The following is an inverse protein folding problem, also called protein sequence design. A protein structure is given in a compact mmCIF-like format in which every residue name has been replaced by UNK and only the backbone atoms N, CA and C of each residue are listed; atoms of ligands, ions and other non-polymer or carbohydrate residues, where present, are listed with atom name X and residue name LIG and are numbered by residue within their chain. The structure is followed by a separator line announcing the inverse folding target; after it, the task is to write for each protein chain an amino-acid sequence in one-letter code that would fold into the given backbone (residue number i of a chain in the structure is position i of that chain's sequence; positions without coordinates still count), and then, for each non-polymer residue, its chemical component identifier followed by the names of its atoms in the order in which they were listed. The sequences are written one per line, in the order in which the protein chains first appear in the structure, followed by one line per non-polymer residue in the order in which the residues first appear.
data_IF_066441870071
#
_entry.id   IF_066441870071
#
_cell.length_a   1.000
_cell.length_b   1.000
_cell.length_c   1.000
_cell.angle_alpha   90.00
_cell.angle_beta   90.00
_cell.angle_gamma   90.00
#
_symmetry.space_group_name_H-M   'P 1'
#
loop_
_entity.id
_entity.type
_entity.pdbx_description
1 polymer ?
#
# COMPACT_ATOMS: atom_id res chain seq x y z
N UNK A 1 54.83 56.63 -4.34
CA UNK A 1 54.58 55.98 -5.20
C UNK A 1 53.37 55.12 -5.58
N UNK A 2 52.03 55.98 -5.58
CA UNK A 2 51.07 56.54 -6.65
C UNK A 2 51.05 55.86 -7.65
N UNK A 3 50.01 54.64 -7.75
CA UNK A 3 48.50 55.10 -8.93
C UNK A 3 47.77 56.01 -8.71
N UNK A 4 47.91 56.56 -9.34
CA UNK A 4 46.89 58.28 -9.26
C UNK A 4 45.51 57.41 -9.98
N UNK A 5 43.88 57.76 -8.90
CA UNK A 5 42.69 58.54 -10.02
C UNK A 5 43.50 59.18 -11.23
N UNK A 6 42.30 58.91 -11.59
CA UNK A 6 41.57 60.34 -12.96
C UNK A 6 40.36 60.10 -13.35
N UNK A 7 39.56 59.97 -12.95
CA UNK A 7 38.59 60.73 -13.36
C UNK A 7 37.18 59.94 -14.53
N UNK A 8 36.01 60.42 -14.88
CA UNK A 8 35.27 61.59 -14.79
C UNK A 8 33.53 61.50 -14.87
N UNK A 9 33.17 61.86 -14.44
CA UNK A 9 31.53 63.01 -14.46
C UNK A 9 30.46 62.21 -15.32
N UNK A 10 29.39 62.01 -14.56
CA UNK A 10 28.17 62.93 -15.18
C UNK A 10 27.46 63.06 -13.60
N UNK A 11 27.07 63.77 -12.65
CA UNK A 11 26.26 65.11 -12.82
C UNK A 11 24.85 64.07 -13.43
N UNK A 12 23.99 64.87 -12.52
CA UNK A 12 22.49 65.18 -11.95
C UNK A 12 21.38 64.31 -11.77
N UNK A 13 20.59 65.23 -10.43
CA UNK A 13 19.13 64.97 -10.71
C UNK A 13 18.94 63.49 -9.90
N UNK A 14 18.14 63.79 -8.57
CA UNK A 14 16.81 64.05 -8.00
C UNK A 14 17.00 64.27 -6.91
N UNK A 15 16.69 65.57 -6.08
CA UNK A 15 15.60 65.29 -4.84
C UNK A 15 14.51 64.78 -5.04
N UNK A 16 14.11 63.17 -4.20
CA UNK A 16 12.82 63.46 -4.08
C UNK A 16 12.51 62.74 -2.14
N UNK A 17 12.14 63.43 -1.48
CA UNK A 17 11.34 63.26 -0.36
C UNK A 17 10.18 62.57 -0.47
N UNK A 18 10.52 61.21 0.00
CA UNK A 18 8.96 60.24 0.45
C UNK A 18 8.23 60.96 1.30
N UNK A 19 7.63 61.37 1.12
CA UNK A 19 6.48 62.06 2.04
C UNK A 19 5.33 60.73 1.97
N UNK A 20 5.49 60.49 3.25
CA UNK A 20 4.41 58.85 3.53
C UNK A 20 3.16 59.59 3.33
N UNK A 21 2.42 59.61 2.36
CA UNK A 21 0.94 59.76 2.26
C UNK A 21 0.42 59.17 3.59
N UNK A 22 0.39 59.56 4.88
CA UNK A 22 -0.61 58.64 5.97
C UNK A 22 -2.19 59.03 5.28
N UNK A 23 -2.70 57.70 4.92
CA UNK A 23 -3.88 57.22 4.70
C UNK A 23 -5.09 57.75 6.15
N UNK A 24 -5.61 58.18 5.96
CA UNK A 24 -6.40 58.46 6.82
C UNK A 24 -7.37 57.80 7.48
N UNK A 25 -6.90 57.24 8.87
CA UNK A 25 -7.50 56.12 9.31
C UNK A 25 -8.47 57.11 10.02
N UNK A 26 -9.66 56.70 9.52
CA UNK A 26 -11.25 56.97 10.42
C UNK A 26 -10.99 56.40 11.48
N UNK A 27 -11.64 57.21 12.56
CA UNK A 27 -11.56 56.60 14.33
C UNK A 27 -12.62 55.49 13.99
N UNK A 28 -11.83 54.42 14.69
CA UNK A 28 -12.69 53.31 14.80
C UNK A 28 -13.76 53.01 14.98
N UNK A 29 -14.61 54.18 16.21
CA UNK A 29 -16.15 54.37 16.40
C UNK A 29 -16.72 54.33 15.51
N UNK A 30 -16.62 55.55 14.29
CA UNK A 30 -17.18 55.74 13.27
C UNK A 30 -17.30 54.73 12.01
N UNK A 31 -16.36 54.18 11.66
CA UNK A 31 -16.32 52.65 11.10
C UNK A 31 -17.07 51.77 11.40
N UNK A 32 -17.51 51.42 12.80
CA UNK A 32 -18.34 50.84 13.39
C UNK A 32 -19.75 51.08 13.30
N UNK A 33 -20.26 52.81 13.55
CA UNK A 33 -21.50 53.22 13.27
C UNK A 33 -21.71 52.96 12.05
N UNK A 34 -21.06 53.27 10.99
CA UNK A 34 -21.20 53.03 9.25
C UNK A 34 -21.19 51.77 8.87
N UNK A 35 -20.83 50.56 9.74
CA UNK A 35 -21.01 49.78 9.69
C UNK A 35 -21.96 48.74 10.16
N UNK A 36 -22.74 49.71 10.81
CA UNK A 36 -24.34 49.16 12.06
C UNK A 36 -25.46 49.92 11.09
N UNK A 37 -24.68 50.97 10.49
CA UNK A 37 -26.21 51.69 9.75
C UNK A 37 -26.19 50.92 8.56
N UNK A 38 -25.29 50.74 7.53
CA UNK A 38 -25.05 49.62 6.24
C UNK A 38 -25.75 48.33 6.54
N UNK A 39 -25.16 47.76 8.17
CA UNK A 39 -25.64 46.61 8.03
C UNK A 39 -27.51 46.27 8.39
N UNK A 40 -27.69 47.15 8.84
CA UNK A 40 -29.26 47.84 8.81
C UNK A 40 -29.91 47.69 7.47
N UNK A 41 -29.65 48.76 6.93
CA UNK A 41 -30.17 49.09 5.90
C UNK A 41 -29.87 47.59 4.71
N UNK A 42 -28.83 46.90 4.82
CA UNK A 42 -28.96 46.13 3.80
C UNK A 42 -29.86 45.06 3.98
N UNK A 43 -30.02 44.50 5.99
CA UNK A 43 -31.18 43.59 6.19
C UNK A 43 -32.53 43.77 5.75
N UNK A 44 -32.65 45.42 5.56
CA UNK A 44 -34.05 45.91 5.82
C UNK A 44 -34.71 45.84 3.82
N UNK A 45 -33.52 46.18 3.45
CA UNK A 45 -33.91 46.47 1.78
C UNK A 45 -33.46 45.12 0.75
N UNK A 46 -32.19 44.35 1.72
CA UNK A 46 -32.06 43.30 0.83
C UNK A 46 -32.12 41.50 1.80
N UNK A 47 -33.27 41.20 1.84
CA UNK A 47 -33.28 39.89 3.10
C UNK A 47 -33.29 38.52 2.41
N UNK A 48 -32.99 38.59 1.18
CA UNK A 48 -32.47 36.89 0.60
C UNK A 48 -30.82 36.80 0.52
N UNK A 49 -29.88 38.07 0.53
CA UNK A 49 -28.63 38.47 0.68
C UNK A 49 -27.97 37.94 2.01
N UNK A 50 -29.01 37.70 2.94
CA UNK A 50 -28.55 36.89 4.51
C UNK A 50 -28.86 35.82 4.51
N UNK A 51 -29.28 34.67 3.54
CA UNK A 51 -30.28 33.87 3.85
C UNK A 51 -29.09 32.86 3.11
N UNK A 52 -27.71 33.43 2.22
CA UNK A 52 -26.43 32.89 2.09
C UNK A 52 -26.01 32.49 3.74
N UNK A 53 -26.65 31.62 4.58
CA UNK A 53 -25.93 31.50 5.78
C UNK A 53 -24.71 30.63 5.29
N UNK A 54 -23.96 30.92 5.94
CA UNK A 54 -22.77 30.25 6.70
C UNK A 54 -23.00 28.35 6.06
N UNK A 55 -22.50 28.30 5.21
CA UNK A 55 -21.63 27.23 4.86
C UNK A 55 -20.64 26.93 5.99
N UNK A 56 -21.25 26.05 7.53
CA UNK A 56 -20.21 25.76 8.32
C UNK A 56 -19.06 24.89 7.15
N UNK A 57 -17.53 25.38 7.39
CA UNK A 57 -16.91 24.17 7.01
C UNK A 57 -17.20 22.94 8.00
N UNK A 58 -17.42 22.01 7.47
CA UNK A 58 -18.11 20.95 7.44
C UNK A 58 -16.83 20.51 8.48
N UNK A 59 -16.55 19.88 9.89
CA UNK A 59 -15.68 19.50 9.75
C UNK A 59 -15.01 18.00 9.13
N UNK A 60 -13.56 18.02 8.58
CA UNK A 60 -13.78 17.22 7.48
C UNK A 60 -14.39 15.75 7.69
N UNK A 61 -14.95 15.02 7.40
CA UNK A 61 -15.42 13.79 7.66
C UNK A 61 -14.55 12.60 8.58
N UNK A 62 -14.77 12.67 9.85
CA UNK A 62 -14.37 11.48 10.67
C UNK A 62 -14.27 10.32 9.73
N UNK A 63 -13.10 9.43 9.56
CA UNK A 63 -13.23 7.96 8.68
C UNK A 63 -14.43 7.51 9.79
N UNK A 64 -15.37 7.15 8.65
CA UNK A 64 -15.97 5.94 9.66
C UNK A 64 -15.77 4.84 9.58
N UNK A 65 -15.39 4.35 10.49
CA UNK A 65 -14.91 3.27 11.56
C UNK A 65 -15.55 2.16 10.38
N UNK A 66 -14.69 1.05 10.03
CA UNK A 66 -15.23 0.11 9.01
C UNK A 66 -14.61 -1.19 9.81
N UNK A 67 -15.69 -1.63 10.06
CA UNK A 67 -16.14 -2.92 11.05
C UNK A 67 -15.49 -3.87 10.12
N UNK A 68 -14.50 -4.95 10.92
CA UNK A 68 -14.33 -6.04 9.85
C UNK A 68 -13.19 -5.71 8.77
N UNK A 69 -12.31 -4.19 8.72
CA UNK A 69 -11.49 -4.28 7.52
C UNK A 69 -10.50 -4.43 7.59
N UNK A 70 -10.20 -5.27 6.12
CA UNK A 70 -8.67 -5.54 5.78
C UNK A 70 -8.14 -4.48 4.52
N UNK A 71 -6.32 -3.96 5.32
CA UNK A 71 -5.95 -3.24 4.22
C UNK A 71 -4.81 -3.64 3.85
N UNK A 72 -5.54 -3.30 2.53
CA UNK A 72 -4.22 -3.89 1.39
C UNK A 72 -2.94 -2.88 1.30
N UNK A 73 -1.58 -3.63 1.66
CA UNK A 73 -0.38 -2.99 0.84
C UNK A 73 0.14 -3.16 -0.56
N UNK A 74 0.63 -2.19 -0.79
CA UNK A 74 1.06 -1.99 -1.89
C UNK A 74 1.94 -3.60 -2.59
N UNK A 75 2.48 -4.18 -2.23
CA UNK A 75 3.02 -5.40 -1.95
C UNK A 75 2.35 -6.40 -2.52
N UNK A 76 0.90 -6.80 -1.80
CA UNK A 76 0.11 -7.73 -1.84
C UNK A 76 -0.84 -7.16 -2.79
N UNK A 77 -1.41 -6.16 -3.43
CA UNK A 77 -1.88 -5.56 -4.31
C UNK A 77 -1.31 -6.16 -6.02
N UNK A 78 0.34 -6.15 -5.98
CA UNK A 78 1.06 -6.12 -7.49
C UNK A 78 0.92 -7.50 -7.33
N UNK A 79 1.66 -8.27 -6.06
CA UNK A 79 1.45 -10.02 -6.04
C UNK A 79 0.09 -10.14 -6.42
N UNK A 80 -1.40 -10.08 -6.30
CA UNK A 80 -2.18 -10.30 -6.77
C UNK A 80 -2.90 -11.91 -5.95
N UNK A 81 -2.46 -12.57 -5.47
CA UNK A 81 -2.64 -14.34 -4.78
C UNK A 81 -3.73 -13.99 -3.68
N UNK A 82 -4.07 -12.59 -3.09
CA UNK A 82 -5.17 -12.35 -1.59
C UNK A 82 -5.97 -12.39 -3.09
N UNK A 83 -5.96 -11.73 -4.22
CA UNK A 83 -7.33 -11.60 -4.58
C UNK A 83 -8.33 -13.19 -5.43
N UNK A 84 -7.35 -14.16 -5.61
CA UNK A 84 -7.73 -15.57 -5.91
C UNK A 84 -8.26 -15.65 -4.06
N UNK A 85 -7.27 -15.65 -3.13
CA UNK A 85 -8.22 -15.97 -1.86
C UNK A 85 -9.27 -15.30 -1.92
N UNK A 86 -9.52 -14.59 -1.86
CA UNK A 86 -10.85 -13.43 -1.47
C UNK A 86 -11.93 -13.86 -2.44
N UNK A 87 -11.73 -14.21 -3.88
CA UNK A 87 -12.76 -14.69 -4.80
C UNK A 87 -12.89 -16.07 -4.72
N UNK A 88 -12.18 -17.07 -4.13
CA UNK A 88 -13.00 -18.60 -3.30
C UNK A 88 -13.49 -18.38 -1.88
N UNK A 89 -13.97 -16.69 -1.49
CA UNK A 89 -14.32 -16.78 -0.17
C UNK A 89 -14.19 -17.15 0.70
N UNK A 90 -13.25 -17.49 0.98
CA UNK A 90 -12.22 -17.48 2.25
C UNK A 90 -11.88 -16.11 3.55
N UNK A 91 -11.86 -15.31 2.77
CA UNK A 91 -11.69 -13.98 3.04
C UNK A 91 -13.15 -12.89 2.85
N UNK A 92 -13.83 -12.99 3.22
CA UNK A 92 -15.29 -12.49 3.14
C UNK A 92 -14.87 -10.63 3.97
N UNK A 93 -14.07 -10.32 4.76
CA UNK A 93 -13.99 -8.70 5.18
C UNK A 93 -13.93 -7.58 4.21
N UNK A 94 -14.16 -6.47 3.86
CA UNK A 94 -13.99 -5.34 3.30
C UNK A 94 -13.09 -4.83 3.60
N UNK A 95 -12.79 -4.82 2.04
CA UNK A 95 -11.07 -4.59 1.17
C UNK A 95 -11.07 -2.83 1.51
N UNK A 96 -10.13 -2.56 2.15
CA UNK A 96 -9.30 -1.27 1.85
C UNK A 96 -8.44 -0.74 1.54
N UNK A 97 -8.31 0.25 0.90
CA UNK A 97 -6.98 0.50 0.54
C UNK A 97 -7.16 2.38 0.73
N UNK A 98 -5.83 2.67 1.20
CA UNK A 98 -5.81 3.81 1.78
C UNK A 98 -5.26 4.21 0.60
N UNK A 99 -5.56 5.85 0.44
CA UNK A 99 -5.21 6.67 -0.84
C UNK A 99 -3.76 6.59 -1.38
N UNK A 100 -2.74 6.83 0.06
CA UNK A 100 -1.47 6.75 -0.06
C UNK A 100 -1.33 5.44 -1.24
N UNK A 101 -1.77 4.26 -0.91
CA UNK A 101 -1.09 2.92 -1.50
C UNK A 101 -1.59 3.11 -2.91
N UNK A 102 -2.76 3.56 -3.31
CA UNK A 102 -3.33 3.61 -4.52
C UNK A 102 -2.16 4.90 -5.07
N UNK A 103 -1.79 6.38 -4.32
CA UNK A 103 -0.97 6.77 -5.20
C UNK A 103 0.25 6.41 -5.48
N UNK A 104 1.10 5.31 -4.51
CA UNK A 104 1.98 4.87 -4.46
C UNK A 104 2.18 3.86 -5.69
N UNK A 105 0.72 2.81 -5.68
CA UNK A 105 0.42 1.86 -6.70
C UNK A 105 1.01 2.60 -8.12
N UNK A 106 -0.26 3.48 -8.31
CA UNK A 106 0.12 4.71 -9.46
C UNK A 106 1.57 5.07 -9.88
N UNK A 107 2.05 5.62 -8.97
CA UNK A 107 3.71 5.48 -9.25
C UNK A 107 4.73 4.63 -9.90
N UNK A 108 4.23 3.61 -9.15
CA UNK A 108 4.75 2.29 -9.66
C UNK A 108 4.06 2.12 -11.16
N UNK A 109 3.29 2.39 -11.41
CA UNK A 109 2.41 1.89 -12.83
C UNK A 109 2.91 3.09 -13.96
N UNK A 110 3.62 4.06 -13.35
CA UNK A 110 4.28 5.01 -13.96
C UNK A 110 5.74 5.10 -14.11
N UNK A 111 6.70 3.96 -13.56
CA UNK A 111 7.87 4.24 -13.35
C UNK A 111 8.78 3.92 -14.82
N UNK A 112 9.56 4.37 -14.75
CA UNK A 112 10.58 4.68 -15.81
C UNK A 112 11.07 3.32 -16.14
N UNK A 113 11.28 1.99 -14.91
CA UNK A 113 11.79 0.63 -15.42
C UNK A 113 10.95 -0.11 -15.55
N UNK A 114 10.65 -0.62 -16.75
CA UNK A 114 9.82 -1.37 -17.27
C UNK A 114 8.85 -2.45 -16.73
N UNK A 115 10.35 -3.51 -15.44
CA UNK A 115 9.44 -4.44 -14.65
C UNK A 115 8.16 -4.04 -13.99
N UNK A 116 8.72 -2.73 -13.32
CA UNK A 116 7.98 -2.14 -12.01
C UNK A 116 6.72 -1.39 -12.71
N UNK A 117 6.67 -0.77 -13.81
CA UNK A 117 5.49 -0.47 -14.84
C UNK A 117 4.28 -1.28 -15.03
N UNK A 118 5.10 -2.61 -15.37
CA UNK A 118 4.33 -3.49 -15.67
C UNK A 118 3.84 -4.15 -14.44
N UNK A 119 4.28 -3.98 -13.67
CA UNK A 119 3.55 -5.15 -11.97
C UNK A 119 2.64 -4.34 -11.81
N UNK A 120 2.88 -2.76 -11.77
CA UNK A 120 2.07 -1.64 -11.39
C UNK A 120 0.77 -1.57 -11.76
N UNK A 121 0.82 -1.71 -12.97
CA UNK A 121 -0.69 -1.63 -14.28
C UNK A 121 -1.18 -3.00 -14.13
N UNK A 122 -0.24 -4.27 -13.60
CA UNK A 122 -1.13 -5.05 -13.09
C UNK A 122 -1.69 -5.19 -12.14
N UNK A 123 -1.43 -4.57 -11.08
CA UNK A 123 -1.92 -4.25 -10.14
C UNK A 123 -2.91 -3.61 -9.95
N UNK A 124 -3.11 -2.63 -10.85
CA UNK A 124 -4.09 -1.90 -10.75
C UNK A 124 -5.43 -2.29 -11.56
N UNK A 125 -5.19 -3.12 -12.52
CA UNK A 125 -6.19 -4.12 -13.62
C UNK A 125 -6.74 -5.27 -12.59
N UNK A 126 -6.34 -5.68 -11.52
CA UNK A 126 -6.21 -6.52 -10.43
C UNK A 126 -8.08 -5.70 -9.81
N UNK A 127 -7.09 -4.96 -8.93
CA UNK A 127 -8.73 -4.15 -8.65
C UNK A 127 -9.58 -3.58 -9.39
N UNK A 128 -9.58 -2.98 -10.92
CA UNK A 128 -10.23 -3.01 -11.10
C UNK A 128 -11.16 -4.36 -11.22
N UNK A 129 -10.74 -5.33 -11.89
CA UNK A 129 -11.51 -6.41 -11.77
C UNK A 129 -12.16 -7.16 -10.43
N UNK A 130 -11.31 -6.65 -9.70
CA UNK A 130 -11.72 -6.75 -7.95
C UNK A 130 -13.26 -6.36 -7.61
N UNK A 131 -12.97 -4.72 -7.54
CA UNK A 131 -14.21 -4.06 -7.94
C UNK A 131 -15.90 -4.27 -8.44
N UNK A 132 -15.72 -5.53 -9.36
CA UNK A 132 -16.30 -5.21 -10.32
C UNK A 132 -16.86 -6.94 -10.12
N UNK A 133 -16.58 -7.22 -9.31
CA UNK A 133 -16.86 -8.50 -8.65
C UNK A 133 -18.05 -8.61 -7.70
N UNK A 134 -18.93 -10.05 -8.10
CA UNK A 134 -20.24 -9.90 -7.27
C UNK A 134 -19.55 -10.30 -5.89
N UNK A 135 -20.29 -9.72 -4.73
CA UNK A 135 -20.11 -10.65 -3.26
C UNK A 135 -19.01 -9.86 -2.55
N UNK A 136 -17.47 -8.85 -3.58
CA UNK A 136 -16.74 -8.73 -2.78
C UNK A 136 -16.66 -7.22 -3.19
N UNK A 137 -16.72 -6.13 -1.24
CA UNK A 137 -16.56 -5.21 -1.09
C UNK A 137 -15.32 -4.65 -0.86
N UNK A 138 -14.82 -3.72 -1.75
CA UNK A 138 -13.25 -2.89 -2.04
C UNK A 138 -13.80 -1.61 -1.89
N UNK A 139 -12.91 -0.62 -0.97
CA UNK A 139 -13.41 0.64 -0.50
C UNK A 139 -11.80 1.61 -1.13
N UNK A 140 -11.84 2.36 -1.26
CA UNK A 140 -10.68 3.30 -1.41
C UNK A 140 -11.38 4.07 -0.32
N UNK A 141 -10.33 4.39 1.02
CA UNK A 141 -10.36 5.06 2.14
C UNK A 141 -9.34 6.54 1.59
N UNK A 142 -10.26 7.71 1.55
CA UNK A 142 -9.88 9.04 1.40
C UNK A 142 -8.89 9.16 3.13
N UNK A 143 -7.74 9.58 2.67
CA UNK A 143 -7.00 9.89 4.06
C UNK A 143 -7.24 11.53 4.20
N UNK A 144 -7.42 11.95 5.48
CA UNK A 144 -7.77 13.01 6.19
C UNK A 144 -6.31 14.38 6.63
N UNK A 145 -6.95 15.60 6.16
CA UNK A 145 -5.63 16.31 5.90
C UNK A 145 -5.43 16.85 7.36
N UNK A 146 -5.48 15.51 8.22
CA UNK A 146 -4.61 16.27 10.11
C UNK A 146 -3.85 16.03 9.85
N UNK A 147 -2.69 17.17 10.46
CA UNK A 147 -1.16 17.61 9.83
C UNK A 147 -0.05 16.38 10.96
N UNK A 148 -0.72 15.59 11.69
CA UNK A 148 -0.23 14.71 12.20
C UNK A 148 -0.16 13.38 10.86
N UNK A 149 -1.01 13.21 10.19
CA UNK A 149 -0.63 12.71 8.78
C UNK A 149 0.18 12.59 7.84
N UNK A 150 0.44 14.22 7.78
CA UNK A 150 1.01 14.68 6.56
C UNK A 150 2.67 14.20 6.72
N UNK A 151 3.05 14.16 8.18
CA UNK A 151 4.12 13.85 8.63
C UNK A 151 4.53 12.48 8.36
N UNK A 152 3.50 11.27 8.18
CA UNK A 152 3.73 10.03 8.45
C UNK A 152 3.95 9.04 6.85
N UNK A 153 5.00 8.52 7.47
CA UNK A 153 5.13 7.44 5.78
C UNK A 153 4.24 6.74 5.58
N UNK A 154 4.21 6.22 4.66
CA UNK A 154 3.34 4.80 4.07
C UNK A 154 2.78 4.44 4.77
N UNK A 155 3.76 3.72 5.27
CA UNK A 155 3.63 2.26 6.56
C UNK A 155 2.96 2.43 7.28
N UNK A 156 2.97 3.89 8.22
CA UNK A 156 2.75 4.49 9.63
C UNK A 156 1.76 4.97 9.16
N UNK A 157 1.15 5.75 8.27
CA UNK A 157 -0.47 5.33 7.82
C UNK A 157 -1.29 4.69 7.50
N UNK A 158 -0.75 3.03 7.06
CA UNK A 158 -1.40 1.92 6.84
C UNK A 158 -1.49 1.18 8.56
N UNK A 159 -0.41 1.44 9.49
CA UNK A 159 -0.86 0.97 10.84
C UNK A 159 -1.58 2.07 11.39
N UNK A 160 -1.46 3.08 11.09
CA UNK A 160 -2.83 4.55 12.12
C UNK A 160 -4.09 4.25 11.76
N UNK A 161 -4.53 3.70 10.50
CA UNK A 161 -5.50 3.32 9.74
C UNK A 161 -6.46 2.16 10.25
N UNK A 162 -5.75 1.20 10.24
CA UNK A 162 -5.77 -0.38 10.55
C UNK A 162 -6.07 -0.62 11.90
N UNK A 163 -4.99 0.35 12.99
CA UNK A 163 -5.65 0.41 14.12
C UNK A 163 -6.69 0.79 14.98
N UNK A 164 -6.87 2.61 14.13
CA UNK A 164 -8.49 2.92 14.17
C UNK A 164 -9.56 1.89 13.91
N UNK A 165 -9.57 1.84 13.15
CA UNK A 165 -10.72 0.54 12.59
C UNK A 165 -10.66 -0.48 13.02
N UNK A 166 -9.34 -1.07 13.93
CA UNK A 166 -9.34 -2.56 14.44
C UNK A 166 -9.48 -3.44 13.27
N UNK A 167 -8.82 -3.22 12.22
CA UNK A 167 -8.66 -4.18 10.77
C UNK A 167 -7.51 -4.90 11.15
N UNK A 168 -7.14 -5.21 9.62
CA UNK A 168 -5.65 -6.28 9.70
C UNK A 168 -5.29 -5.78 8.81
N UNK A 169 -3.66 -5.64 8.56
CA UNK A 169 -3.23 -5.68 7.12
C UNK A 169 -3.30 -6.82 6.51
N UNK A 170 -3.10 -6.82 5.04
CA UNK A 170 -2.48 -7.89 4.51
C UNK A 170 -1.24 -6.96 3.14
N UNK A 171 -0.25 -7.99 3.70
CA UNK A 171 1.21 -7.74 2.88
C UNK A 171 1.93 -8.50 2.46
N UNK A 172 2.86 -8.42 1.30
CA UNK A 172 3.58 -9.82 0.79
C UNK A 172 5.43 -9.24 2.02
N UNK A 173 5.62 -8.26 2.47
CA UNK A 173 6.49 -7.49 2.66
C UNK A 173 6.89 -8.11 3.99
N UNK A 174 7.32 -8.66 4.22
CA UNK A 174 8.11 -9.27 5.89
C UNK A 174 8.68 -8.49 6.92
N UNK A 175 9.19 -7.52 6.65
CA UNK A 175 9.61 -6.02 7.57
C UNK A 175 8.27 -4.91 8.11
N UNK A 176 7.53 -4.99 6.54
CA UNK A 176 6.29 -4.38 6.90
C UNK A 176 5.42 -5.29 8.34
N UNK A 177 5.30 -6.78 8.08
CA UNK A 177 4.46 -7.34 8.66
C UNK A 177 5.13 -7.26 10.67
N UNK A 178 6.41 -7.64 10.58
CA UNK A 178 7.23 -7.07 11.62
C UNK A 178 6.92 -5.70 12.11
N UNK A 179 6.58 -4.88 11.82
CA UNK A 179 6.86 -3.42 11.76
C UNK A 179 5.20 -3.10 12.44
N UNK A 180 4.19 -4.06 11.90
CA UNK A 180 2.81 -4.19 12.26
C UNK A 180 2.57 -4.61 13.46
N UNK A 181 3.37 -5.83 13.25
CA UNK A 181 2.92 -6.31 15.12
C UNK A 181 4.03 -6.13 15.73
N UNK A 182 4.85 -5.12 15.88
CA UNK A 182 5.21 -4.37 16.77
C UNK A 182 4.38 -3.11 17.34
N UNK A 183 3.94 -2.25 16.48
CA UNK A 183 2.63 -1.76 16.42
C UNK A 183 1.52 -1.79 16.89
N UNK A 184 1.18 -3.38 17.43
CA UNK A 184 0.08 -4.16 17.82
C UNK A 184 -1.19 -4.31 16.70
N UNK A 185 -0.74 -4.21 15.34
CA UNK A 185 -1.75 -4.28 14.00
C UNK A 185 -0.92 -5.28 14.26
N UNK A 186 -2.33 -6.27 13.92
CA UNK A 186 -2.45 -7.72 12.82
C UNK A 186 -1.97 -7.71 11.11
N UNK A 187 -1.00 -8.33 11.04
CA UNK A 187 -0.27 -8.64 9.57
C UNK A 187 -0.55 -10.02 9.09
N UNK A 188 -1.32 -10.07 7.56
CA UNK A 188 -1.60 -11.27 7.34
C UNK A 188 0.00 -11.22 6.13
N UNK A 189 0.79 -12.20 6.26
CA UNK A 189 1.74 -12.08 5.35
C UNK A 189 1.29 -13.32 4.11
N UNK A 190 0.82 -13.04 2.79
CA UNK A 190 0.67 -13.92 1.52
C UNK A 190 1.40 -14.94 1.62
N UNK A 191 2.55 -14.35 1.56
CA UNK A 191 4.09 -15.41 1.58
C UNK A 191 3.51 -16.63 2.53
N UNK A 192 4.01 -16.30 4.30
CA UNK A 192 2.99 -17.13 4.59
C UNK A 192 1.96 -18.29 4.86
N UNK A 193 0.89 -17.15 4.27
CA UNK A 193 -0.54 -17.92 4.02
C UNK A 193 -0.33 -19.30 2.85
N UNK A 194 1.12 -18.41 1.66
CA UNK A 194 1.02 -19.78 0.54
C UNK A 194 1.72 -20.94 1.12
N UNK A 195 2.55 -20.32 2.15
CA UNK A 195 3.61 -21.69 2.34
C UNK A 195 2.75 -22.79 3.34
N UNK A 196 1.85 -22.15 4.57
CA UNK A 196 1.09 -22.63 5.37
C UNK A 196 -0.04 -23.59 4.14
N UNK A 197 -0.19 -23.48 3.39
CA UNK A 197 -0.90 -24.38 2.15
C UNK A 197 -0.58 -25.32 1.34
N UNK A 198 1.27 -25.62 1.71
CA UNK A 198 2.01 -26.70 0.87
C UNK A 198 1.55 -27.32 1.71
N UNK A 199 1.33 -28.56 0.75
CA UNK A 199 0.77 -30.14 1.07
C UNK A 199 2.20 -30.47 2.09
N UNK A 200 1.73 -30.62 3.13
CA UNK A 200 2.45 -31.60 4.01
C UNK A 200 3.16 -33.00 3.70
N UNK A 201 3.83 -33.52 3.58
CA UNK A 201 4.06 -35.21 2.94
C UNK A 201 4.87 -35.21 4.22
N UNK A 202 4.10 -36.23 4.73
CA UNK A 202 4.74 -37.12 5.88
C UNK A 202 5.40 -37.93 5.87
N UNK A 203 6.57 -38.29 6.57
CA UNK A 203 6.95 -39.47 6.56
C UNK A 203 5.99 -41.24 6.90
N UNK A 204 6.16 -41.97 6.40
CA UNK A 204 4.96 -43.11 5.83
C UNK A 204 4.08 -42.50 4.83
N UNK A 205 3.77 -41.47 4.23
CA UNK A 205 2.89 -41.23 3.54
C UNK A 205 3.20 -42.18 1.89
N UNK A 206 2.63 -42.42 0.98
CA UNK A 206 2.85 -42.91 -0.30
C UNK A 206 2.21 -41.84 -1.26
N UNK A 207 2.99 -41.71 -2.22
CA UNK A 207 3.23 -40.87 -2.94
C UNK A 207 3.12 -41.72 -4.76
N UNK A 208 2.74 -41.59 -5.49
CA UNK A 208 2.95 -41.60 -6.85
C UNK A 208 3.47 -40.07 -7.23
N UNK A 209 4.69 -40.79 -8.35
CA UNK A 209 5.37 -40.08 -8.71
C UNK A 209 6.28 -40.61 -10.40
N UNK A 210 6.54 -39.54 -10.95
CA UNK A 210 7.07 -39.61 -12.21
C UNK A 210 8.64 -39.58 -11.80
N UNK A 211 9.63 -40.50 -12.11
CA UNK A 211 11.30 -40.83 -11.56
C UNK A 211 11.69 -39.47 -13.30
N UNK A 212 12.40 -38.63 -13.22
CA UNK A 212 12.99 -37.29 -14.42
C UNK A 212 14.25 -37.47 -14.28
N UNK A 213 15.02 -37.80 -13.17
CA UNK A 213 16.20 -37.94 -13.42
C UNK A 213 17.37 -38.60 -12.71
N UNK A 214 18.57 -39.21 -13.25
CA UNK A 214 19.22 -39.40 -11.88
C UNK A 214 19.57 -38.32 -10.40
N UNK A 215 19.71 -38.90 -9.49
CA UNK A 215 19.84 -38.22 -8.75
C UNK A 215 21.62 -37.88 -7.93
N UNK A 216 21.43 -37.73 -6.97
CA UNK A 216 23.37 -37.24 -6.80
C UNK A 216 23.99 -38.04 -6.41
N UNK A 217 23.43 -39.36 -5.70
CA UNK A 217 24.04 -40.56 -5.93
C UNK A 217 23.62 -41.55 -7.38
N UNK A 218 24.92 -42.27 -7.88
CA UNK A 218 24.42 -43.21 -8.26
C UNK A 218 22.61 -43.90 -8.44
N UNK A 219 22.58 -44.77 -7.51
CA UNK A 219 21.53 -45.63 -7.28
C UNK A 219 19.62 -44.21 -6.80
N UNK A 220 20.24 -43.03 -6.68
CA UNK A 220 19.14 -42.31 -6.65
C UNK A 220 18.19 -41.85 -8.01
N UNK A 221 16.70 -42.00 -7.90
CA UNK A 221 15.98 -41.63 -8.59
C UNK A 221 15.53 -40.07 -8.37
N UNK A 222 15.19 -38.98 -9.04
CA UNK A 222 14.74 -37.62 -8.66
C UNK A 222 13.49 -37.44 -9.28
N UNK A 223 12.71 -36.92 -8.73
CA UNK A 223 10.74 -36.46 -9.24
C UNK A 223 10.77 -35.26 -8.06
N UNK A 224 9.75 -34.81 -8.96
CA UNK A 224 9.14 -33.24 -8.31
C UNK A 224 7.75 -33.19 -8.12
N UNK A 225 7.25 -32.56 -7.25
CA UNK A 225 5.70 -32.57 -7.10
C UNK A 225 5.43 -31.60 -7.55
N UNK A 226 3.89 -31.09 -8.05
CA UNK A 226 3.54 -29.83 -8.79
C UNK A 226 4.21 -28.40 -8.23
N UNK A 227 4.03 -28.59 -6.87
CA UNK A 227 4.68 -27.17 -6.45
C UNK A 227 5.99 -26.57 -6.38
N UNK A 228 6.70 -27.96 -7.05
CA UNK A 228 8.69 -28.36 -7.20
C UNK A 228 8.88 -28.84 -6.39
N UNK A 229 8.26 -29.18 -5.39
CA UNK A 229 9.37 -29.74 -4.13
C UNK A 229 9.92 -30.93 -4.68
N UNK A 230 11.13 -30.87 -4.25
CA UNK A 230 11.84 -32.18 -4.86
C UNK A 230 12.28 -33.63 -4.32
N UNK A 231 11.81 -34.34 -4.65
CA UNK A 231 11.62 -36.20 -4.00
C UNK A 231 12.86 -36.79 -4.52
N UNK A 232 13.49 -37.35 -3.47
CA UNK A 232 14.54 -38.25 -3.81
C UNK A 232 14.16 -39.25 -3.45
N UNK A 233 14.49 -40.34 -4.23
CA UNK A 233 13.84 -41.99 -4.49
C UNK A 233 14.96 -42.52 -4.39
N UNK A 234 15.17 -43.31 -3.26
CA UNK A 234 16.40 -44.79 -2.55
C UNK A 234 16.45 -45.94 -3.57
N UNK A 235 16.95 -46.12 -4.72
CA UNK A 235 17.61 -47.13 -5.96
C UNK A 235 16.00 -46.63 -6.62
N UNK A 236 16.17 -45.59 -6.83
CA UNK A 236 15.19 -45.05 -8.01
C UNK A 236 15.72 -44.72 -9.44
N UNK A 237 17.21 -44.97 -9.34
CA UNK A 237 18.17 -44.61 -10.92
C UNK A 237 17.25 -45.76 -11.76
N UNK A 238 17.09 -46.76 -11.59
CA UNK A 238 16.35 -47.80 -12.61
C UNK A 238 15.28 -47.25 -13.30
N UNK A 239 14.33 -46.53 -12.92
CA UNK A 239 13.06 -46.04 -12.86
C UNK A 239 12.88 -44.96 -13.36
N UNK A 240 13.69 -44.08 -14.22
CA UNK A 240 13.83 -42.61 -15.10
C UNK A 240 12.58 -42.82 -16.01
N UNK A 241 12.07 -41.99 -16.41
CA UNK A 241 10.92 -42.18 -16.95
C UNK A 241 9.48 -42.94 -16.56
N UNK A 242 9.92 -43.64 -15.49
CA UNK A 242 8.51 -44.33 -14.85
C UNK A 242 7.65 -43.44 -13.94
N UNK A 243 6.36 -44.00 -14.36
CA UNK A 243 5.70 -43.33 -12.75
C UNK A 243 5.71 -44.52 -11.86
N UNK A 244 5.82 -44.21 -10.62
CA UNK A 244 6.17 -45.22 -9.35
C UNK A 244 5.43 -44.48 -8.18
N UNK A 245 5.15 -46.21 -7.25
CA UNK A 245 4.43 -45.69 -5.87
C UNK A 245 5.78 -45.65 -4.85
N UNK A 246 6.14 -44.57 -4.20
CA UNK A 246 7.40 -44.67 -3.13
C UNK A 246 6.21 -44.10 -1.79
N UNK A 247 7.01 -44.73 -1.17
CA UNK A 247 6.69 -43.95 0.26
C UNK A 247 7.43 -43.26 1.23
N UNK A 248 7.21 -41.97 1.61
CA UNK A 248 8.25 -40.95 2.32
C UNK A 248 8.82 -41.65 3.42
N UNK A 249 10.45 -41.54 3.47
CA UNK A 249 11.33 -41.54 4.51
C UNK A 249 11.88 -41.17 5.50
N UNK A 250 11.83 -39.71 4.84
CA UNK A 250 12.41 -38.19 6.23
C UNK A 250 11.87 -36.91 5.18
N UNK A 251 12.20 -36.04 5.73
CA UNK A 251 11.93 -34.64 5.22
C UNK A 251 12.91 -33.68 5.77
N UNK A 252 13.75 -33.04 4.54
CA UNK A 252 14.69 -32.00 5.02
C UNK A 252 14.32 -30.89 4.16
N UNK A 253 14.21 -30.01 5.22
CA UNK A 253 14.40 -28.56 4.95
C UNK A 253 15.44 -27.49 4.61
N UNK A 254 15.58 -27.05 3.72
CA UNK A 254 17.18 -26.41 3.20
C UNK A 254 16.41 -24.82 3.00
N UNK A 255 17.82 -24.02 2.60
CA UNK A 255 17.54 -22.51 2.38
C UNK A 255 16.77 -22.53 0.87
N UNK A 256 17.05 -23.32 -0.33
CA UNK A 256 16.44 -23.51 -1.32
C UNK A 256 15.06 -24.09 -1.44
N UNK A 257 14.71 -24.70 -0.33
CA UNK A 257 13.55 -25.61 -0.77
C UNK A 257 13.02 -26.31 0.45
N UNK A 258 12.05 -27.47 0.08
CA UNK A 258 11.98 -28.89 0.83
C UNK A 258 12.77 -29.78 -0.11
N UNK A 259 13.19 -30.85 0.50
CA UNK A 259 13.32 -31.99 0.08
C UNK A 259 12.88 -33.20 0.48
N UNK A 260 12.08 -33.85 -0.05
CA UNK A 260 11.33 -35.35 0.75
C UNK A 260 12.36 -36.28 0.02
N UNK A 261 12.91 -37.48 0.83
CA UNK A 261 13.58 -38.59 0.46
C UNK A 261 12.41 -39.55 0.63
N UNK A 262 12.46 -40.21 -0.30
CA UNK A 262 11.01 -41.46 -0.59
C UNK A 262 11.82 -43.21 -0.53
N UNK A 263 10.94 -44.61 -0.97
CA UNK A 263 11.78 -45.17 -1.06
C UNK A 263 10.33 -46.06 -1.96
N UNK A 264 10.73 -47.05 -2.46
CA UNK A 264 10.42 -47.11 -3.52
C UNK A 264 9.22 -48.48 -2.59
N UNK A 265 7.92 -48.41 -2.95
CA UNK A 265 6.85 -49.75 -2.67
C UNK A 265 7.25 -51.14 -3.08
#
# INVERSE_FOLDING_TARGET
MVKNKVTKNNQNEEKDKKEEKKNPMFPQNLISMLADEVAKTVVERMPHLLQRQRKKTKPSPKPKKVENAMFLDTSAIIDGRIFDVVNLGLINNILVIPESILLELKRIADSQDAVKRERGRKGLEMLEKLKKTKGIKLMVMPEGQEKKLEKMDVDEKLFYYAKINKGRIITCDYNLEKKANIQGVFAINVNALANCLKVTAVPGESLHIKVQHVGKDANQGVGYLDDGTMIVIENGSNEIGLDIDVVISRVIQTSAGRILFAKKI
#
